data_IF_098974165130
#
_entry.id   IF_098974165130
#
_cell.length_a   1.000
_cell.length_b   1.000
_cell.length_c   1.000
_cell.angle_alpha   90.00
_cell.angle_beta   90.00
_cell.angle_gamma   90.00
#
_symmetry.space_group_name_H-M   'P 1'
#
loop_
_entity.id
_entity.type
_entity.pdbx_description
1 polymer ?
#
# COMPACT_ATOMS: atom_id res chain seq x y z
N UNK A 1 -22.83 9.11 27.25
CA UNK A 1 -21.33 9.62 26.31
C UNK A 1 -21.21 9.02 25.24
N UNK A 2 -21.45 7.39 25.49
CA UNK A 2 -21.07 6.42 24.37
C UNK A 2 -22.18 7.03 22.85
N UNK A 3 -23.14 7.03 22.71
CA UNK A 3 -24.01 7.53 21.86
C UNK A 3 -23.64 9.11 21.48
N UNK A 4 -22.97 9.97 21.84
CA UNK A 4 -21.77 10.96 21.48
C UNK A 4 -21.01 10.76 20.81
N UNK A 5 -19.75 9.76 21.75
CA UNK A 5 -18.53 9.57 20.61
C UNK A 5 -19.07 8.54 19.50
N UNK A 6 -20.00 8.10 19.23
CA UNK A 6 -20.12 7.40 17.82
C UNK A 6 -20.97 8.35 17.08
N UNK A 7 -21.23 8.94 17.21
CA UNK A 7 -22.11 10.34 16.39
C UNK A 7 -21.06 10.98 15.89
N UNK A 8 -20.04 11.58 16.89
CA UNK A 8 -18.88 12.11 16.29
C UNK A 8 -18.07 11.19 15.32
N UNK A 9 -17.69 9.94 15.51
CA UNK A 9 -16.58 9.00 14.59
C UNK A 9 -17.27 8.43 13.49
N UNK A 10 -18.91 8.76 13.45
CA UNK A 10 -20.23 8.97 12.56
C UNK A 10 -19.72 10.14 11.45
N UNK A 11 -19.79 10.84 12.36
CA UNK A 11 -19.37 12.20 11.08
C UNK A 11 -18.01 12.11 10.56
N UNK A 12 -16.88 11.69 11.10
CA UNK A 12 -15.46 11.90 11.10
C UNK A 12 -15.07 11.06 9.71
N UNK A 13 -15.77 9.74 9.87
CA UNK A 13 -15.47 8.78 8.70
C UNK A 13 -16.66 8.59 7.73
N UNK A 14 -17.95 9.25 8.03
CA UNK A 14 -18.79 9.11 6.70
C UNK A 14 -18.75 9.72 5.54
N UNK A 15 -18.61 9.05 4.25
CA UNK A 15 -17.83 8.90 2.91
C UNK A 15 -18.86 10.42 2.67
N UNK A 16 -18.41 11.59 2.11
CA UNK A 16 -19.36 12.13 0.96
C UNK A 16 -19.72 11.03 -0.25
N UNK A 17 -20.76 11.95 -0.78
CA UNK A 17 -21.52 11.55 -2.04
C UNK A 17 -20.26 11.72 -3.49
N UNK A 18 -20.43 10.83 -4.24
CA UNK A 18 -19.18 10.42 -5.77
C UNK A 18 -17.77 10.09 -5.03
N UNK A 19 -17.31 10.67 -3.46
CA UNK A 19 -16.09 10.23 -3.83
C UNK A 19 -15.48 8.69 -3.44
N UNK A 20 -14.74 8.74 -4.09
CA UNK A 20 -13.99 7.09 -4.14
C UNK A 20 -14.11 6.26 -2.90
N UNK A 21 -13.90 5.09 -2.99
CA UNK A 21 -14.11 4.48 -2.07
C UNK A 21 -12.46 4.69 -1.67
N UNK A 22 -11.70 4.16 -2.42
CA UNK A 22 -10.01 4.30 -2.23
C UNK A 22 -9.60 5.44 -1.44
N UNK A 23 -10.00 6.91 -1.88
CA UNK A 23 -9.85 8.06 -1.63
C UNK A 23 -10.66 7.99 -0.02
N UNK A 24 -11.72 7.99 0.22
CA UNK A 24 -12.81 7.90 1.50
C UNK A 24 -11.70 6.87 2.37
N UNK A 25 -11.40 5.57 2.41
CA UNK A 25 -10.52 5.18 3.09
C UNK A 25 -8.97 5.51 3.65
N UNK A 26 -8.28 6.25 2.32
CA UNK A 26 -7.21 7.27 2.71
C UNK A 26 -7.77 7.87 3.50
N UNK A 27 -8.40 8.82 3.56
CA UNK A 27 -9.23 9.40 4.43
C UNK A 27 -8.99 9.53 5.92
N UNK A 28 -10.08 7.87 5.98
CA UNK A 28 -10.45 7.13 7.22
C UNK A 28 -9.24 7.26 7.93
N UNK A 29 -7.49 6.66 7.30
CA UNK A 29 -6.60 6.04 7.62
C UNK A 29 -6.09 7.35 8.16
N UNK A 30 -6.30 8.63 7.56
CA UNK A 30 -5.13 9.52 7.55
C UNK A 30 -6.22 10.27 9.01
N UNK A 31 -7.12 10.13 9.33
CA UNK A 31 -8.23 10.78 10.85
C UNK A 31 -7.78 9.20 11.47
N UNK A 32 -7.40 8.55 11.91
CA UNK A 32 -7.01 7.81 12.63
C UNK A 32 -7.46 6.73 12.80
N UNK A 33 -8.26 6.29 12.08
CA UNK A 33 -9.32 4.90 12.02
C UNK A 33 -8.69 3.62 12.68
N UNK A 34 -7.34 3.39 12.33
CA UNK A 34 -6.36 2.68 12.68
C UNK A 34 -6.19 2.57 14.61
N UNK A 35 -5.98 3.42 14.67
CA UNK A 35 -5.66 3.40 16.25
C UNK A 35 -6.34 4.43 17.12
N UNK A 36 -6.99 5.05 16.93
CA UNK A 36 -7.81 5.80 17.98
C UNK A 36 -9.19 5.49 17.80
N UNK A 37 -10.52 4.46 17.18
CA UNK A 37 -11.46 3.89 17.20
C UNK A 37 -11.11 2.47 16.83
N UNK A 38 -10.93 2.30 18.49
CA UNK A 38 -11.57 0.33 18.52
C UNK A 38 -13.36 0.24 18.89
N UNK A 39 -13.41 -0.80 18.14
CA UNK A 39 -15.26 -1.26 18.30
C UNK A 39 -15.20 -2.28 18.30
N UNK A 40 -16.28 -2.59 19.61
CA UNK A 40 -16.54 -3.83 19.65
C UNK A 40 -17.98 -4.14 18.08
N UNK A 41 -18.53 -5.13 18.02
CA UNK A 41 -19.47 -5.57 17.41
C UNK A 41 -20.65 -5.10 17.26
N UNK A 42 -21.41 -4.64 18.90
CA UNK A 42 -22.30 -3.81 18.81
C UNK A 42 -21.82 -2.20 18.30
N UNK A 43 -21.01 -1.67 18.83
CA UNK A 43 -20.28 0.07 18.36
C UNK A 43 -20.71 -0.35 17.32
N UNK A 44 -19.77 -0.90 16.20
CA UNK A 44 -19.90 -1.28 15.38
C UNK A 44 -21.49 -0.89 14.50
N UNK A 45 -22.11 -1.91 14.92
CA UNK A 45 -23.77 -1.71 14.32
C UNK A 45 -24.77 -0.41 14.41
N UNK A 46 -24.06 0.23 15.70
CA UNK A 46 -24.67 2.02 16.13
C UNK A 46 -24.10 2.78 15.35
N UNK A 47 -22.82 2.53 14.67
CA UNK A 47 -22.35 3.67 13.99
C UNK A 47 -23.50 3.81 12.43
N UNK A 48 -23.91 3.11 12.37
CA UNK A 48 -24.68 3.02 11.08
C UNK A 48 -24.16 2.99 9.72
N UNK A 49 -24.50 3.71 8.94
CA UNK A 49 -23.91 3.71 7.34
C UNK A 49 -22.70 4.47 7.22
N UNK A 50 -21.65 4.24 6.80
CA UNK A 50 -20.50 4.93 6.99
C UNK A 50 -20.19 5.10 5.01
N UNK A 51 -19.80 4.29 4.92
CA UNK A 51 -19.50 4.22 3.15
C UNK A 51 -20.30 4.48 2.00
N UNK A 52 -21.79 4.45 2.44
CA UNK A 52 -23.19 4.40 1.42
C UNK A 52 -23.10 3.46 0.78
N UNK A 53 -22.35 2.06 1.14
CA UNK A 53 -22.39 1.08 0.23
C UNK A 53 -22.74 -0.16 0.84
N UNK A 54 -24.34 -0.74 0.71
CA UNK A 54 -24.62 -1.50 1.73
C UNK A 54 -23.92 -2.93 1.65
N UNK A 55 -22.80 -3.46 0.90
CA UNK A 55 -22.48 -4.30 0.92
C UNK A 55 -20.98 -3.62 1.82
N UNK A 56 -20.26 -3.15 1.81
CA UNK A 56 -19.21 -2.15 2.83
C UNK A 56 -19.77 -2.30 4.26
N UNK A 57 -21.01 -1.56 4.46
CA UNK A 57 -21.60 -1.12 5.59
C UNK A 57 -22.00 -2.41 6.62
N UNK A 58 -22.14 -3.50 5.90
CA UNK A 58 -22.56 -5.14 6.02
C UNK A 58 -21.41 -6.03 7.05
N UNK A 59 -20.54 -5.58 5.90
CA UNK A 59 -19.13 -5.88 6.18
C UNK A 59 -18.65 -5.65 7.72
N UNK A 60 -18.71 -4.25 8.10
CA UNK A 60 -18.29 -3.68 9.35
C UNK A 60 -19.18 -4.24 10.40
N UNK A 61 -20.03 -4.03 10.04
CA UNK A 61 -21.24 -4.61 11.19
C UNK A 61 -20.66 -6.43 11.76
N UNK A 62 -20.56 -6.83 10.75
CA UNK A 62 -20.40 -8.43 10.61
C UNK A 62 -19.22 -9.11 11.52
N UNK A 63 -17.81 -8.47 11.23
CA UNK A 63 -17.00 -8.81 12.26
C UNK A 63 -17.01 -8.90 13.58
N UNK A 64 -16.74 -10.23 14.53
CA UNK A 64 -16.93 -10.46 15.72
C UNK A 64 -15.45 -9.89 16.07
N UNK A 65 -15.60 -9.85 17.32
CA UNK A 65 -14.42 -9.45 18.33
C UNK A 65 -14.64 -7.47 18.44
N UNK A 66 -13.40 -7.05 19.37
CA UNK A 66 -13.05 -5.79 19.20
C UNK A 66 -11.96 -5.69 17.99
N UNK A 67 -11.86 -4.53 17.06
CA UNK A 67 -11.12 -4.43 16.18
C UNK A 67 -11.06 -2.56 15.90
N UNK A 68 -9.82 -2.37 15.35
CA UNK A 68 -10.08 -0.80 15.00
C UNK A 68 -11.02 -0.65 13.52
N UNK A 69 -11.61 0.48 13.82
CA UNK A 69 -12.30 1.33 12.63
C UNK A 69 -11.86 0.81 11.22
N UNK A 70 -10.47 0.89 11.23
CA UNK A 70 -9.59 0.73 9.91
C UNK A 70 -9.52 -1.04 9.29
N UNK A 71 -9.36 -2.15 10.90
CA UNK A 71 -9.44 -3.47 10.44
C UNK A 71 -10.96 -3.46 9.99
N UNK A 72 -11.76 -3.09 10.49
CA UNK A 72 -13.25 -3.35 9.90
C UNK A 72 -13.32 -3.18 8.15
N UNK A 73 -12.89 -1.92 8.03
CA UNK A 73 -13.15 -0.71 6.75
C UNK A 73 -12.12 -1.60 5.46
N UNK A 74 -11.19 -1.39 5.79
CA UNK A 74 -10.22 -2.62 4.78
C UNK A 74 -10.78 -3.85 4.80
N UNK A 75 -11.17 -4.80 5.41
CA UNK A 75 -11.30 -6.10 5.42
C UNK A 75 -12.92 -5.91 4.38
N UNK A 76 -13.69 -5.19 5.00
CA UNK A 76 -15.03 -5.08 4.32
C UNK A 76 -15.16 -4.88 3.06
N UNK A 77 -14.08 -3.77 2.50
CA UNK A 77 -13.69 -3.15 0.99
C UNK A 77 -13.69 -4.29 0.68
N UNK A 78 -12.45 -5.06 0.95
CA UNK A 78 -11.83 -6.24 0.42
C UNK A 78 -12.69 -7.51 -0.03
N UNK A 79 -13.79 -7.59 0.78
CA UNK A 79 -14.83 -8.94 1.25
C UNK A 79 -16.03 -8.46 -0.09
N UNK A 80 -16.15 -6.85 -0.24
CA UNK A 80 -17.29 -6.52 -1.31
C UNK A 80 -16.67 -6.43 -2.85
N UNK A 81 -15.22 -6.33 -2.87
CA UNK A 81 -14.98 -5.90 -4.45
C UNK A 81 -13.44 -6.67 -4.34
N UNK A 82 -13.49 -6.49 -5.92
CA UNK A 82 -12.06 -6.95 -6.58
C UNK A 82 -11.44 -5.29 -6.68
N UNK A 83 -9.81 -5.83 -7.05
CA UNK A 83 -8.72 -4.69 -8.34
C UNK A 83 -9.85 -3.51 -8.36
N UNK A 84 -10.10 -4.66 -9.97
CA UNK A 84 -10.91 -3.80 -11.38
C UNK A 84 -11.98 -3.26 -11.30
N UNK A 85 -13.05 -3.70 -9.52
CA UNK A 85 -13.98 -2.85 -9.58
C UNK A 85 -13.59 -1.19 -8.23
N UNK A 86 -12.92 -1.76 -8.11
CA UNK A 86 -12.78 -0.18 -7.59
C UNK A 86 -11.53 0.89 -8.31
N UNK A 87 -10.16 0.34 -9.03
CA UNK A 87 -9.52 1.18 -9.73
C UNK A 87 -9.92 1.52 -10.40
N UNK A 88 -10.08 2.99 -11.23
CA UNK A 88 -10.16 3.51 -11.74
C UNK A 88 -8.76 4.03 -12.78
N UNK A 89 -8.08 3.25 -14.10
CA UNK A 89 -7.13 3.56 -14.46
C UNK A 89 -7.31 5.26 -15.22
N UNK A 90 -6.56 5.69 -14.97
CA UNK A 90 -6.52 7.07 -15.95
C UNK A 90 -5.94 7.15 -16.97
N UNK A 91 -6.23 7.60 -18.01
CA UNK A 91 -5.24 8.08 -19.64
C UNK A 91 -4.55 8.87 -19.25
N UNK A 92 -5.00 10.22 -18.51
CA UNK A 92 -4.13 10.95 -18.00
C UNK A 92 -4.69 11.75 -16.87
N UNK A 93 -3.54 12.01 -16.03
CA UNK A 93 -4.16 13.26 -15.11
C UNK A 93 -4.30 14.74 -15.46
N UNK A 94 -4.48 15.77 -15.17
CA UNK A 94 -4.27 17.00 -15.85
C UNK A 94 -4.08 17.62 -14.45
N UNK A 95 -3.65 18.14 -13.68
CA UNK A 95 -3.17 18.20 -12.40
C UNK A 95 -2.68 17.62 -11.63
N UNK A 96 -1.39 18.35 -10.77
CA UNK A 96 -0.70 17.84 -9.05
C UNK A 96 -1.73 17.44 -8.53
N UNK A 97 -3.07 18.06 -7.93
CA UNK A 97 -4.03 17.42 -7.01
C UNK A 97 -4.25 16.18 -7.58
N UNK A 98 -5.06 15.72 -8.84
CA UNK A 98 -5.24 15.00 -9.67
C UNK A 98 -4.22 13.66 -9.53
N UNK A 99 -3.10 14.19 -9.95
CA UNK A 99 -2.10 12.97 -9.98
C UNK A 99 -1.84 12.49 -8.78
N UNK A 100 -1.57 13.11 -7.36
CA UNK A 100 -1.95 13.23 -5.79
C UNK A 100 -3.10 11.73 -5.94
N UNK A 101 -4.05 12.21 -6.13
CA UNK A 101 -5.30 11.31 -6.07
C UNK A 101 -4.90 10.17 -6.30
N UNK A 102 -4.43 10.20 -7.92
CA UNK A 102 -4.73 9.01 -8.96
C UNK A 102 -3.54 8.09 -8.03
N UNK A 103 -2.50 8.12 -7.32
CA UNK A 103 -1.24 7.77 -7.06
C UNK A 103 -1.65 7.34 -5.61
N UNK A 104 -2.41 7.64 -4.75
CA UNK A 104 -3.42 7.47 -3.50
C UNK A 104 -4.00 6.89 -3.72
N UNK A 105 -5.08 6.63 -4.49
CA UNK A 105 -5.92 5.43 -5.47
C UNK A 105 -5.41 3.99 -5.52
N UNK A 106 -4.10 4.11 -6.49
CA UNK A 106 -3.05 2.93 -6.80
C UNK A 106 -2.58 2.59 -5.48
N UNK A 107 -2.00 3.45 -4.91
CA UNK A 107 -1.69 2.28 -3.43
C UNK A 107 -2.81 2.22 -2.76
N UNK A 108 -3.59 2.69 -2.11
CA UNK A 108 -5.18 1.97 -1.83
C UNK A 108 -5.09 0.71 -2.25
N UNK A 109 -5.06 0.90 -3.62
CA UNK A 109 -5.92 -1.09 -4.30
C UNK A 109 -4.73 -1.78 -4.00
N UNK A 110 -3.36 -1.78 -4.36
CA UNK A 110 -2.32 -2.09 -3.81
C UNK A 110 -2.10 -2.72 -2.46
N UNK A 111 -2.65 -1.99 -1.25
CA UNK A 111 -3.01 -2.25 0.08
C UNK A 111 -4.15 -3.04 -0.17
N UNK A 112 -4.67 -3.20 -0.52
CA UNK A 112 -5.88 -3.90 -0.76
C UNK A 112 -6.15 -5.45 -0.99
N UNK A 113 -5.31 -5.61 -2.31
CA UNK A 113 -5.04 -6.44 -3.26
C UNK A 113 -4.37 -6.73 -4.04
N UNK A 114 -3.07 -5.88 -3.58
CA UNK A 114 -1.68 -6.62 -4.33
C UNK A 114 -0.87 -7.80 -3.32
N UNK A 115 -0.12 -8.23 -4.15
CA UNK A 115 0.61 -9.86 -3.60
C UNK A 115 0.97 -9.60 -2.41
N UNK A 116 1.80 -9.25 -1.90
CA UNK A 116 2.59 -8.69 -0.94
C UNK A 116 2.13 -9.83 0.40
N UNK A 117 3.15 -10.64 0.89
CA UNK A 117 3.16 -11.65 2.10
C UNK A 117 3.47 -10.69 2.99
N UNK A 118 2.58 -9.78 3.44
CA UNK A 118 3.28 -8.77 4.45
C UNK A 118 2.11 -8.19 5.36
N UNK A 119 1.52 -8.79 6.16
CA UNK A 119 0.29 -8.59 6.60
C UNK A 119 0.55 -6.84 7.85
N UNK A 120 1.80 -6.23 7.82
CA UNK A 120 2.51 -5.19 8.49
C UNK A 120 2.33 -3.85 7.23
N UNK A 121 2.18 -3.94 6.30
CA UNK A 121 1.09 -2.72 5.10
C UNK A 121 -0.02 -2.64 5.37
N UNK A 122 -1.15 -3.23 5.62
CA UNK A 122 -2.20 -2.94 5.45
C UNK A 122 -2.37 -1.40 7.16
N UNK A 123 -1.33 -1.11 7.70
CA UNK A 123 -1.84 -0.31 8.86
C UNK A 123 -0.76 1.60 8.04
N UNK A 124 -0.09 1.66 7.13
CA UNK A 124 0.11 2.85 6.58
C UNK A 124 0.47 3.26 5.19
N UNK A 125 -0.63 3.99 4.32
CA UNK A 125 -0.63 3.74 2.43
C UNK A 125 0.36 5.11 2.68
N UNK A 126 0.74 6.10 3.26
CA UNK A 126 1.95 6.69 2.70
C UNK A 126 3.48 6.26 3.25
N UNK A 127 3.40 5.20 4.18
CA UNK A 127 4.52 4.37 4.35
C UNK A 127 4.43 3.05 3.22
N UNK A 128 3.79 2.83 2.58
CA UNK A 128 3.92 1.71 1.44
C UNK A 128 5.11 1.93 0.47
N UNK A 129 5.57 1.33 0.17
CA UNK A 129 6.57 1.34 -1.36
C UNK A 129 5.60 1.47 -2.48
N UNK A 130 6.31 2.03 -3.14
CA UNK A 130 6.06 2.09 -4.92
C UNK A 130 6.49 1.18 -5.35
N UNK A 131 5.03 0.32 -5.27
CA UNK A 131 5.15 -1.36 -6.47
C UNK A 131 5.68 -0.56 -7.83
N UNK A 132 6.06 -1.88 -8.55
CA UNK A 132 6.42 -1.15 -10.09
C UNK A 132 4.98 -1.26 -10.91
N UNK A 133 3.96 -1.97 -10.18
CA UNK A 133 2.71 -1.73 -10.58
C UNK A 133 2.32 -0.42 -10.42
N UNK A 134 2.21 0.34 -9.49
CA UNK A 134 1.88 1.72 -8.83
C UNK A 134 3.46 2.97 -9.54
N UNK A 135 3.98 2.65 -9.84
CA UNK A 135 5.18 3.35 -10.70
C UNK A 135 4.96 3.37 -12.14
N UNK A 136 4.61 2.30 -12.62
CA UNK A 136 4.01 2.14 -13.76
C UNK A 136 2.98 2.73 -14.74
N UNK A 137 1.59 2.77 -13.66
CA UNK A 137 0.58 3.01 -13.68
C UNK A 137 0.02 5.07 -13.81
N UNK A 138 0.99 4.96 -13.00
CA UNK A 138 1.39 6.39 -12.35
C UNK A 138 1.90 7.12 -13.44
N UNK A 139 3.16 6.92 -13.93
CA UNK A 139 3.88 7.43 -14.90
C UNK A 139 3.56 7.13 -16.26
N UNK A 140 3.04 6.21 -17.05
CA UNK A 140 2.25 6.09 -18.08
C UNK A 140 1.05 6.95 -17.96
N UNK A 141 0.47 7.94 -17.43
CA UNK A 141 -0.33 8.50 -17.15
C UNK A 141 -0.84 10.00 -16.90
N UNK A 142 0.91 9.98 -16.84
CA UNK A 142 1.49 11.60 -16.53
C UNK A 142 1.90 12.77 -17.64
N UNK A 143 0.63 13.64 -17.81
CA UNK A 143 1.05 14.57 -18.62
C UNK A 143 2.50 15.48 -19.30
N UNK A 144 2.01 15.16 -20.36
CA UNK A 144 4.21 15.65 -21.09
C UNK A 144 4.65 16.90 -20.02
N UNK A 145 3.76 17.59 -18.93
CA UNK A 145 4.92 18.92 -18.11
C UNK A 145 5.13 17.64 -17.18
N UNK A 146 5.02 16.99 -16.83
CA UNK A 146 5.53 15.98 -15.61
C UNK A 146 6.08 14.70 -15.98
N UNK A 147 5.97 14.16 -17.53
CA UNK A 147 6.40 13.08 -17.40
C UNK A 147 8.06 13.23 -17.47
N UNK A 148 8.55 14.44 -17.71
CA UNK A 148 10.06 14.91 -18.07
C UNK A 148 10.33 14.91 -16.47
N UNK A 149 9.58 15.14 -15.58
CA UNK A 149 10.63 15.55 -14.30
C UNK A 149 10.13 14.16 -14.03
N UNK A 150 9.09 13.10 -13.87
CA UNK A 150 9.50 12.00 -13.27
C UNK A 150 10.17 11.08 -14.39
N UNK A 151 11.05 11.22 -15.33
CA UNK A 151 12.00 10.74 -16.19
C UNK A 151 13.20 10.45 -15.49
N UNK A 152 13.64 12.06 -14.17
CA UNK A 152 14.48 12.46 -13.86
C UNK A 152 14.55 11.54 -12.23
N UNK A 153 13.32 10.51 -11.84
CA UNK A 153 13.15 9.32 -10.57
C UNK A 153 13.51 8.18 -11.17
N UNK A 154 14.79 7.67 -10.82
CA UNK A 154 14.89 6.09 -10.97
C UNK A 154 13.46 5.50 -9.87
N UNK A 155 12.62 4.52 -10.57
CA UNK A 155 12.25 3.76 -9.76
C UNK A 155 12.76 2.38 -8.88
N UNK A 156 12.90 2.32 -7.56
CA UNK A 156 13.81 1.01 -6.99
C UNK A 156 12.84 0.29 -6.06
N UNK A 157 13.19 -0.53 -5.74
CA UNK A 157 12.12 -1.08 -4.17
C UNK A 157 11.68 -0.85 -3.30
N UNK A 158 12.60 0.31 -3.08
CA UNK A 158 12.82 0.85 -1.49
C UNK A 158 12.16 1.98 -2.06
N UNK A 159 11.61 2.82 -2.67
CA UNK A 159 10.67 4.04 -2.96
C UNK A 159 9.91 3.89 -2.13
N UNK A 160 9.26 5.01 -1.56
CA UNK A 160 8.15 4.91 -0.95
C UNK A 160 6.81 5.94 -1.74
N UNK A 161 5.70 5.56 -1.43
CA UNK A 161 4.74 6.49 -1.66
C UNK A 161 4.91 8.16 -1.68
N UNK A 162 4.91 7.83 -0.10
CA UNK A 162 5.17 9.70 0.58
C UNK A 162 6.48 10.61 -0.12
N UNK A 163 7.60 9.91 -0.62
CA UNK A 163 8.78 10.44 -1.33
C UNK A 163 8.41 10.74 -2.58
N UNK A 164 7.41 10.19 -3.60
CA UNK A 164 7.37 10.28 -4.69
C UNK A 164 6.07 11.52 -4.82
N UNK A 165 5.12 11.04 -3.00
CA UNK A 165 4.35 12.45 -3.25
C UNK A 165 4.92 13.95 -2.73
N UNK A 166 5.54 14.12 -1.98
CA UNK A 166 6.46 14.74 -1.48
C UNK A 166 7.21 15.72 -3.05
N UNK A 167 7.90 15.01 -3.96
CA UNK A 167 8.99 15.20 -4.51
C UNK A 167 7.73 15.77 -6.04
N UNK A 168 6.71 15.09 -6.13
CA UNK A 168 5.71 15.45 -7.27
C UNK A 168 5.02 17.25 -6.58
N UNK A 169 5.08 17.70 -5.51
CA UNK A 169 4.50 18.52 -4.79
C UNK A 169 5.31 19.51 -4.85
N UNK A 170 6.94 19.16 -4.65
CA UNK A 170 8.04 19.88 -4.24
C UNK A 170 7.90 21.04 -6.34
N UNK A 171 7.88 20.30 -6.98
CA UNK A 171 7.26 20.88 -8.18
C UNK A 171 6.34 21.74 -8.18
N UNK A 172 5.20 21.27 -7.67
CA UNK A 172 4.10 21.92 -8.33
C UNK A 172 4.73 23.75 -7.32
N UNK A 173 4.84 23.73 -6.30
CA UNK A 173 5.72 24.97 -5.70
C UNK A 173 6.73 25.40 -6.34
N UNK A 174 7.39 24.91 -6.90
CA UNK A 174 8.46 25.47 -7.52
C UNK A 174 9.09 24.77 -8.80
N UNK A 175 8.47 25.25 -9.97
CA UNK A 175 8.24 24.83 -11.07
C UNK A 175 9.66 25.25 -12.29
N UNK A 176 10.28 26.32 -11.68
CA UNK A 176 11.08 27.14 -12.31
C UNK A 176 12.64 26.78 -11.55
N UNK A 177 12.72 25.91 -10.68
CA UNK A 177 13.87 25.45 -9.85
C UNK A 177 14.18 24.25 -11.09
N UNK A 178 13.48 23.63 -11.80
CA UNK A 178 13.33 22.38 -12.56
C UNK A 178 13.88 22.37 -13.81
N UNK A 179 15.03 21.88 -14.40
CA UNK A 179 15.22 21.39 -15.78
C UNK A 179 13.83 21.79 -16.96
N UNK A 180 13.88 23.05 -17.66
CA UNK A 180 12.66 23.05 -19.05
C UNK A 180 13.33 22.13 -19.99
N UNK A 181 12.96 21.17 -20.54
CA UNK A 181 13.58 20.30 -21.55
C UNK A 181 12.29 20.47 -23.01
N UNK A 182 12.16 20.19 -23.98
CA UNK A 182 11.74 19.86 -25.20
C UNK A 182 11.20 18.38 -25.45
N UNK A 183 9.74 18.78 -25.48
CA UNK A 183 8.84 17.52 -25.41
C UNK A 183 9.11 16.39 -26.59
N UNK A 184 9.45 15.04 -26.39
CA UNK A 184 8.78 13.81 -26.91
C UNK A 184 8.48 13.15 -25.99
N UNK A 185 6.83 12.67 -26.23
CA UNK A 185 6.54 11.24 -25.67
C UNK A 185 7.18 10.05 -25.08
N UNK A 186 7.49 10.07 -23.92
CA UNK A 186 9.05 8.96 -23.65
C UNK A 186 8.55 7.71 -23.56
N UNK A 187 8.75 6.71 -24.55
CA UNK A 187 8.57 5.15 -24.04
C UNK A 187 9.23 4.82 -22.52
N UNK A 188 8.12 5.09 -22.20
CA UNK A 188 8.58 4.23 -20.57
C UNK A 188 9.45 2.64 -21.03
N UNK A 189 10.15 2.64 -21.54
CA UNK A 189 10.63 1.30 -22.12
C UNK A 189 10.49 0.84 -20.86
N UNK A 190 10.28 -0.27 -20.36
CA UNK A 190 10.53 -1.64 -19.42
C UNK A 190 11.99 -1.60 -19.31
N UNK A 191 13.20 -0.95 -18.25
CA UNK A 191 14.00 -1.08 -18.37
C UNK A 191 13.97 -2.81 -17.96
N UNK A 192 14.31 -3.74 -18.89
CA UNK A 192 13.79 -5.53 -18.53
C UNK A 192 15.37 -5.32 -17.62
N UNK A 193 15.09 -5.14 -16.19
CA UNK A 193 15.99 -5.39 -15.24
C UNK A 193 15.57 -7.17 -15.39
N UNK A 194 15.55 -8.06 -16.33
CA UNK A 194 15.82 -8.93 -16.07
C UNK A 194 16.23 -9.76 -14.55
N UNK A 195 15.44 -10.55 -13.98
CA UNK A 195 15.96 -10.79 -12.63
C UNK A 195 17.72 -11.62 -12.32
N UNK A 196 18.05 -10.16 -12.47
CA UNK A 196 19.73 -10.38 -12.50
C UNK A 196 19.86 -9.90 -10.73
N UNK A 197 19.70 -10.61 -10.21
CA UNK A 197 19.84 -10.45 -8.63
C UNK A 197 21.28 -10.62 -8.85
N UNK A 198 22.23 -9.26 -8.94
CA UNK A 198 23.44 -9.24 -9.13
C UNK A 198 23.73 -8.36 -8.22
N UNK A 199 23.09 -7.29 -7.77
CA UNK A 199 23.78 -6.15 -6.78
C UNK A 199 25.03 -6.56 -5.93
N UNK A 200 25.66 -6.14 -5.30
CA UNK A 200 26.92 -7.06 -4.79
C UNK A 200 26.13 -5.96 -3.12
N UNK A 201 26.49 -7.20 -2.31
CA UNK A 201 26.00 -6.70 -0.69
C UNK A 201 26.76 -5.13 -0.38
N UNK A 202 26.37 -4.18 -0.19
CA UNK A 202 26.98 -3.01 0.19
C UNK A 202 27.71 -3.11 1.70
N UNK A 203 28.25 -3.94 2.48
CA UNK A 203 28.74 -4.10 3.82
C UNK A 203 29.72 -4.92 3.44
N UNK A 204 29.23 -6.05 2.13
CA UNK A 204 30.83 -6.87 1.95
C UNK A 204 31.60 -6.50 1.00
N UNK A 205 30.40 -6.02 -0.01
CA UNK A 205 30.53 -5.95 -1.83
C UNK A 205 31.30 -6.96 -2.25
N UNK A 206 30.95 -8.05 -1.92
CA UNK A 206 30.65 -9.74 -2.77
C UNK A 206 29.26 -9.91 -3.33
N UNK A 207 29.31 -10.98 -4.14
CA UNK A 207 28.08 -11.08 -4.88
C UNK A 207 26.91 -11.54 -4.09
N UNK A 208 25.83 -11.45 -4.03
CA UNK A 208 24.86 -11.46 -3.08
C UNK A 208 24.76 -13.06 -3.84
N UNK A 209 25.02 -14.28 -2.89
CA UNK A 209 24.22 -15.62 -3.18
C UNK A 209 23.08 -16.12 -2.98
N UNK A 210 22.74 -17.20 -2.69
CA UNK A 210 21.47 -17.49 -2.14
C UNK A 210 21.42 -17.75 -0.31
N UNK A 211 22.05 -17.09 0.56
CA UNK A 211 22.05 -16.83 1.41
C UNK A 211 21.65 -15.24 1.53
N UNK A 212 21.36 -14.57 0.39
CA UNK A 212 20.43 -13.25 0.92
C UNK A 212 19.33 -13.02 1.84
N UNK A 213 18.94 -11.85 2.02
CA UNK A 213 18.65 -11.70 3.24
C UNK A 213 17.95 -10.26 2.69
N UNK A 214 16.51 -10.02 2.40
CA UNK A 214 15.96 -8.37 2.26
C UNK A 214 15.19 -8.08 3.62
N UNK A 215 15.42 -7.14 4.00
CA UNK A 215 14.63 -6.41 4.98
C UNK A 215 14.01 -5.49 4.46
N UNK A 216 13.31 -5.41 5.75
CA UNK A 216 11.85 -4.67 5.68
C UNK A 216 11.66 -3.50 4.73
N UNK A 217 13.11 -3.21 4.48
CA UNK A 217 12.55 -1.89 3.62
C UNK A 217 13.58 -2.21 2.49
N UNK A 218 13.18 -3.22 1.63
CA UNK A 218 13.43 -3.82 0.07
C UNK A 218 14.86 -3.86 -0.34
N UNK A 219 15.49 -3.31 0.82
CA UNK A 219 17.16 -3.63 0.41
C UNK A 219 18.12 -5.40 0.88
N UNK A 220 19.36 -6.15 -0.19
CA UNK A 220 18.99 -6.60 0.02
C UNK A 220 20.67 -6.92 0.50
N UNK A 221 20.84 -8.00 1.13
CA UNK A 221 22.09 -8.16 1.83
C UNK A 221 22.64 -9.75 2.40
N UNK A 222 23.71 -10.14 2.16
CA UNK A 222 23.89 -11.88 3.02
C UNK A 222 23.30 -11.49 4.09
N UNK A 223 22.64 -12.41 4.69
CA UNK A 223 22.15 -12.93 6.21
C UNK A 223 22.83 -12.76 7.53
N UNK A 224 24.58 -12.63 6.67
CA UNK A 224 25.31 -12.56 8.23
C UNK A 224 25.87 -11.01 8.17
N UNK A 225 26.00 -10.75 6.97
CA UNK A 225 26.44 -9.71 6.74
C UNK A 225 25.29 -8.13 7.74
N UNK A 226 24.12 -8.06 7.55
CA UNK A 226 22.80 -7.46 7.96
C UNK A 226 22.72 -7.97 9.25
N UNK A 227 22.72 -9.40 9.59
CA UNK A 227 22.65 -9.70 11.20
C UNK A 227 24.27 -9.06 12.25
N UNK A 228 25.24 -9.29 11.15
CA UNK A 228 26.14 -8.48 11.91
C UNK A 228 26.10 -6.93 12.26
N UNK A 229 25.42 -6.34 10.96
CA UNK A 229 25.39 -4.85 11.03
C UNK A 229 24.64 -4.29 12.30
N UNK A 230 23.34 -5.08 12.43
CA UNK A 230 22.63 -4.77 13.02
C UNK A 230 22.33 -4.78 14.53
N UNK A 231 23.89 -6.16 15.24
CA UNK A 231 23.97 -6.28 16.40
C UNK A 231 25.08 -5.13 16.80
N UNK A 232 25.91 -4.78 16.04
CA UNK A 232 27.48 -4.58 16.12
C UNK A 232 27.41 -2.78 15.83
N UNK A 233 26.91 -2.28 15.18
CA UNK A 233 26.50 -1.66 14.29
C UNK A 233 25.54 -0.26 14.37
N UNK A 234 23.91 -0.25 13.87
CA UNK A 234 23.22 0.04 13.92
C UNK A 234 22.19 -0.56 13.93
N UNK A 235 20.54 -0.96 14.87
CA UNK A 235 19.44 -1.02 14.54
C UNK A 235 18.35 -0.97 13.09
N UNK A 236 19.68 -0.29 12.55
CA UNK A 236 18.91 0.14 11.24
C UNK A 236 19.42 -0.06 9.78
N UNK A 237 18.98 -0.11 8.72
CA UNK A 237 19.67 -0.16 7.39
C UNK A 237 20.89 0.57 7.02
N UNK A 238 21.83 -0.55 6.51
CA UNK A 238 22.69 0.83 5.95
C UNK A 238 22.67 1.64 4.95
N UNK A 239 21.72 1.32 4.14
CA UNK A 239 21.17 2.05 3.13
C UNK A 239 20.18 3.21 3.30
N UNK A 240 19.38 2.65 3.99
CA UNK A 240 18.37 3.81 3.93
C UNK A 240 18.00 4.18 5.19
N UNK A 241 19.06 3.77 5.87
CA UNK A 241 18.82 3.84 8.01
C UNK A 241 17.22 3.95 8.42
N UNK A 242 17.00 3.53 7.64
CA UNK A 242 15.07 2.65 8.28
C UNK A 242 15.61 1.70 9.23
N UNK A 243 14.49 1.07 10.41
CA UNK A 243 14.69 0.50 11.33
C UNK A 243 14.30 -0.86 10.87
N UNK A 244 15.48 -1.74 11.40
CA UNK A 244 15.26 -2.85 10.24
C UNK A 244 15.43 -4.27 11.44
N UNK A 245 14.31 -5.15 11.11
CA UNK A 245 13.89 -6.45 11.86
C UNK A 245 14.57 -7.49 10.76
N UNK A 246 15.16 -8.84 11.74
CA UNK A 246 15.71 -9.98 10.64
C UNK A 246 13.90 -10.71 11.22
N UNK A 247 13.92 -11.12 10.01
CA UNK A 247 12.88 -12.31 9.52
C UNK A 247 13.34 -13.28 10.87
N UNK A 248 14.05 -13.42 11.43
CA UNK A 248 14.67 -15.20 12.15
C UNK A 248 14.31 -14.62 13.65
N UNK A 249 13.82 -13.36 14.05
CA UNK A 249 13.31 -13.05 15.57
C UNK A 249 11.71 -12.96 15.54
N UNK A 250 10.72 -13.16 14.34
CA UNK A 250 9.49 -13.31 14.72
C UNK A 250 9.44 -14.50 15.59
N UNK A 251 8.43 -14.30 16.82
CA UNK A 251 8.30 -15.83 17.50
C UNK A 251 7.56 -16.62 16.95
N UNK A 252 7.68 -17.68 16.50
CA UNK A 252 7.01 -18.92 15.70
C UNK A 252 5.17 -18.91 16.65
N UNK A 253 4.26 -18.80 15.77
CA UNK A 253 3.04 -19.45 16.62
C UNK A 253 2.94 -20.35 16.76
N UNK A 254 2.23 -21.63 17.61
CA UNK A 254 2.43 -22.65 17.25
C UNK A 254 1.43 -23.32 16.23
N UNK A 255 1.79 -24.31 15.52
CA UNK A 255 1.15 -24.69 14.54
C UNK A 255 -0.20 -25.18 14.41
N UNK A 256 -1.21 -24.51 13.20
CA UNK A 256 -2.43 -25.26 13.35
C UNK A 256 -2.24 -26.07 12.91
N UNK A 257 -3.06 -27.18 14.06
CA UNK A 257 -3.72 -28.87 13.35
C UNK A 257 -4.27 -28.15 12.37
N UNK A 258 -3.77 -29.37 11.09
CA UNK A 258 -4.78 -29.29 10.14
C UNK A 258 -6.05 -30.02 10.10
N UNK A 259 -7.38 -29.58 9.54
CA UNK A 259 -8.23 -30.35 9.79
C UNK A 259 -8.54 -30.50 8.07
N UNK A 260 -8.46 -32.66 7.92
CA UNK A 260 -8.70 -32.68 7.35
C UNK A 260 -9.64 -32.85 5.89
N UNK A 261 -9.24 -33.11 4.49
CA UNK A 261 -9.53 -33.20 3.34
C UNK A 261 -10.87 -33.70 3.40
N UNK A 262 -11.50 -32.35 2.78
CA UNK A 262 -12.70 -32.89 2.04
C UNK A 262 -12.47 -32.43 0.81
N UNK A 263 -12.46 -33.04 -0.36
CA UNK A 263 -12.84 -32.84 -1.61
C UNK A 263 -13.94 -32.07 -2.35
N UNK A 264 -13.76 -31.33 -3.00
CA UNK A 264 -15.19 -30.33 -3.88
C UNK A 264 -15.29 -31.24 -5.00
N UNK A 265 -16.64 -31.76 -5.00
CA UNK A 265 -17.29 -32.33 -6.13
C UNK A 265 -17.61 -30.95 -7.52
N UNK A 266 -17.20 -31.07 -8.85
CA UNK A 266 -17.74 -30.22 -9.80
C UNK A 266 -19.25 -30.40 -9.72
N UNK A 267 -19.79 -29.08 -9.80
CA UNK A 267 -21.09 -28.78 -10.46
C UNK A 267 -21.37 -28.97 -11.74
N UNK A 268 -21.76 -29.85 -12.31
CA UNK A 268 -22.25 -29.42 -14.10
C UNK A 268 -23.68 -29.17 -14.34
N UNK A 269 -24.10 -28.53 -15.41
CA UNK A 269 -25.47 -28.13 -15.84
C UNK A 269 -26.94 -28.60 -15.82
N UNK A 270 -27.83 -27.45 -15.77
CA UNK A 270 -28.36 -27.22 -16.92
C UNK A 270 -29.25 -26.10 -17.05
N UNK A 271 -29.30 -25.22 -17.92
CA UNK A 271 -30.46 -25.69 -18.93
C UNK A 271 -31.68 -25.26 -18.57
N UNK A 272 -32.46 -23.95 -18.09
CA UNK A 272 -34.06 -23.50 -19.12
C UNK A 272 -34.02 -22.36 -18.96
#
# INVERSE_FOLDING_TARGET
ESQRKLQEIHQNFSRPPHQSVLLWLYECWFAGADVDVLLDRYEARQLGYLSRDVAIDRGIWRKTGTHSLWTRLVSSVRDAYTADDLLVYRDSWNSIWEGSQYLTELTMADILFGNTQNSRYLSDPDGAYCTWHIWEAFTKSAPPVFAEVLSSVTWHRALKVIKLKAFIWDYALKPSSWPQGSLSRLEIQPKEYAASSNDPCTICHEELGRNSCELECGHEFHRKCIRTWLQEHSSTCPICRDYAVLPADVPERPARNNPKHYKAKPWKRSVF
#
